data_IF_321611723276
#
_entry.id   IF_321611723276
#
_cell.length_a   1.000
_cell.length_b   1.000
_cell.length_c   1.000
_cell.angle_alpha   90.00
_cell.angle_beta   90.00
_cell.angle_gamma   90.00
#
_symmetry.space_group_name_H-M   'P 1'
#
loop_
_entity.id
_entity.type
_entity.pdbx_description
1 polymer ?
#
# COMPACT_ATOMS: atom_id res chain seq x y z
N UNK A 1 35.63 25.18 -2.61
CA UNK A 1 36.11 23.60 -3.19
C UNK A 1 35.30 22.76 -4.38
N UNK A 2 35.30 21.95 -5.59
CA UNK A 2 33.90 21.28 -5.64
C UNK A 2 34.39 19.82 -5.36
N UNK A 3 33.08 19.36 -4.62
CA UNK A 3 33.09 18.38 -4.12
C UNK A 3 32.55 17.14 -5.30
N UNK A 4 32.74 17.02 -6.68
CA UNK A 4 32.55 16.49 -7.63
C UNK A 4 33.41 15.53 -7.69
N UNK A 5 33.25 13.85 -8.19
CA UNK A 5 34.39 12.69 -8.40
C UNK A 5 34.65 12.45 -7.03
N UNK A 6 34.61 13.18 -5.39
CA UNK A 6 35.03 12.52 -4.41
C UNK A 6 34.41 11.29 -3.56
N UNK A 7 34.79 9.93 -3.13
CA UNK A 7 34.08 9.30 -2.34
C UNK A 7 34.20 9.50 -0.93
N UNK A 8 32.85 10.32 -1.05
CA UNK A 8 32.19 10.70 -0.05
C UNK A 8 31.27 9.97 0.63
N UNK A 9 31.60 9.98 1.82
CA UNK A 9 30.27 8.97 2.83
C UNK A 9 28.77 9.68 2.39
N UNK A 10 28.04 8.40 2.50
CA UNK A 10 26.25 9.34 1.97
C UNK A 10 26.46 10.17 3.28
N UNK A 11 25.19 11.10 3.19
CA UNK A 11 24.69 12.02 4.45
C UNK A 11 24.20 11.24 5.70
N UNK A 12 23.27 10.12 5.15
CA UNK A 12 22.16 9.49 5.77
C UNK A 12 23.04 8.08 5.93
N UNK A 13 24.28 8.18 5.63
CA UNK A 13 24.73 6.41 6.09
C UNK A 13 24.86 5.91 7.31
N UNK A 14 25.62 6.61 8.08
CA UNK A 14 25.60 6.59 9.55
C UNK A 14 24.40 6.42 10.63
N UNK A 15 23.33 6.94 10.22
CA UNK A 15 21.85 7.21 10.91
C UNK A 15 21.72 5.45 10.18
N UNK A 16 21.69 5.03 9.37
CA UNK A 16 21.44 3.54 8.80
C UNK A 16 22.05 2.22 9.38
N UNK A 17 23.03 2.50 9.43
CA UNK A 17 24.23 1.25 9.53
C UNK A 17 23.90 1.35 11.56
N UNK A 18 24.08 2.68 12.05
CA UNK A 18 23.64 2.77 13.60
C UNK A 18 22.13 2.34 14.15
N UNK A 19 20.96 1.97 13.00
CA UNK A 19 19.54 1.59 13.44
C UNK A 19 19.22 3.06 13.97
N UNK A 20 19.60 4.14 13.61
CA UNK A 20 18.97 5.73 14.01
C UNK A 20 17.97 6.03 12.88
N UNK A 21 18.04 5.68 11.69
CA UNK A 21 17.17 5.60 10.63
C UNK A 21 16.17 5.47 10.51
N UNK A 22 14.99 6.44 11.08
CA UNK A 22 13.63 6.33 11.46
C UNK A 22 13.22 6.04 10.05
N UNK A 23 12.39 4.51 9.77
CA UNK A 23 11.37 4.17 8.66
C UNK A 23 10.17 4.25 8.86
N UNK A 24 9.57 3.87 7.57
CA UNK A 24 7.88 4.06 7.60
C UNK A 24 6.94 3.32 7.97
N UNK A 25 7.56 1.79 8.72
CA UNK A 25 6.79 1.04 10.01
C UNK A 25 6.99 1.99 11.41
N UNK A 26 8.27 2.52 11.77
CA UNK A 26 8.18 2.94 13.00
C UNK A 26 7.66 4.30 13.31
N UNK A 27 6.76 4.99 12.76
CA UNK A 27 5.97 5.88 12.46
C UNK A 27 5.02 5.33 13.29
N UNK A 28 4.61 5.84 14.69
CA UNK A 28 3.28 5.39 15.47
C UNK A 28 2.64 6.40 15.82
N UNK A 29 1.20 7.30 15.36
CA UNK A 29 0.72 8.37 15.70
C UNK A 29 -0.55 8.00 15.77
N UNK A 30 -1.28 8.79 17.08
CA UNK A 30 -2.43 8.67 18.07
C UNK A 30 -3.38 8.59 17.05
N UNK A 31 -4.20 7.55 17.27
CA UNK A 31 -5.89 6.97 16.58
C UNK A 31 -5.20 6.57 15.05
N UNK A 32 -3.85 5.98 14.69
CA UNK A 32 -3.19 5.11 13.36
C UNK A 32 -4.04 4.03 13.28
N UNK A 33 -4.65 3.75 12.30
CA UNK A 33 -5.28 2.62 12.03
C UNK A 33 -4.47 1.53 10.77
N UNK A 34 -4.93 0.47 11.07
CA UNK A 34 -3.93 -0.59 10.66
C UNK A 34 -4.38 -1.34 8.91
N UNK A 35 -3.65 -1.28 8.05
CA UNK A 35 -4.68 -2.01 6.75
C UNK A 35 -3.74 -3.45 6.28
N UNK A 36 -5.00 -4.14 6.11
CA UNK A 36 -4.19 -5.32 5.86
C UNK A 36 -5.17 -5.96 4.19
N UNK A 37 -4.21 -6.30 3.45
CA UNK A 37 -4.58 -6.70 2.15
C UNK A 37 -5.04 -8.44 1.92
N UNK A 38 -6.30 -8.39 1.70
CA UNK A 38 -6.96 -9.93 1.42
C UNK A 38 -6.16 -10.17 -0.05
N UNK A 39 -5.25 -10.73 -0.22
CA UNK A 39 -4.91 -11.23 -1.88
C UNK A 39 -5.87 -12.33 -2.53
N UNK A 40 -5.89 -12.87 -3.90
CA UNK A 40 -6.05 -13.83 -4.53
C UNK A 40 -5.54 -15.17 -3.72
N UNK A 41 -5.98 -16.22 -3.58
CA UNK A 41 -5.39 -17.45 -3.51
C UNK A 41 -5.16 -18.32 -4.83
N UNK A 42 -5.47 -17.82 -6.09
CA UNK A 42 -5.28 -17.92 -7.39
C UNK A 42 -4.53 -16.91 -8.55
N UNK A 43 -4.35 -17.68 -9.25
CA UNK A 43 -3.44 -17.04 -10.43
C UNK A 43 -4.40 -16.36 -11.12
N UNK A 44 -5.16 -16.98 -11.76
CA UNK A 44 -6.35 -16.17 -12.56
C UNK A 44 -7.58 -16.82 -12.49
N UNK A 45 -8.14 -15.59 -12.17
CA UNK A 45 -9.84 -16.01 -12.24
C UNK A 45 -10.81 -14.67 -11.88
N UNK A 46 -12.00 -15.18 -11.74
CA UNK A 46 -13.07 -13.87 -11.68
C UNK A 46 -13.88 -13.07 -10.01
N UNK A 47 -14.19 -12.31 -9.67
CA UNK A 47 -14.11 -12.24 -8.29
C UNK A 47 -15.70 -12.29 -8.85
N UNK A 48 -16.56 -13.46 -7.90
CA UNK A 48 -18.11 -14.00 -8.53
C UNK A 48 -18.94 -13.32 -7.21
N UNK A 49 -18.08 -13.44 -5.78
CA UNK A 49 -18.98 -12.47 -4.96
C UNK A 49 -17.37 -11.93 -4.07
N UNK A 50 -18.31 -11.01 -3.12
CA UNK A 50 -17.38 -10.71 -1.86
C UNK A 50 -18.09 -10.88 -0.43
N UNK A 51 -18.12 -11.75 0.02
CA UNK A 51 -18.66 -11.80 1.81
C UNK A 51 -17.20 -11.04 2.85
N UNK A 52 -17.96 -10.15 3.04
CA UNK A 52 -17.58 -9.28 4.12
C UNK A 52 -18.60 -8.98 5.37
N UNK A 53 -19.67 -9.95 5.75
CA UNK A 53 -20.19 -9.84 6.59
C UNK A 53 -19.34 -10.28 7.69
N UNK A 54 -19.28 -11.67 8.08
CA UNK A 54 -18.42 -12.02 9.64
C UNK A 54 -17.42 -10.95 10.37
N UNK A 55 -16.44 -10.09 9.31
CA UNK A 55 -15.30 -9.44 9.64
C UNK A 55 -16.00 -7.63 9.73
N UNK A 56 -16.93 -7.39 9.40
CA UNK A 56 -17.52 -6.21 10.13
C UNK A 56 -18.45 -6.39 10.93
N UNK A 57 -18.50 -7.18 12.05
CA UNK A 57 -18.91 -7.33 12.97
C UNK A 57 -17.91 -7.49 13.97
N UNK A 58 -16.43 -7.90 14.14
CA UNK A 58 -16.03 -7.81 14.94
C UNK A 58 -15.31 -6.59 15.58
N UNK A 59 -15.06 -6.82 16.62
CA UNK A 59 -14.48 -5.61 17.42
C UNK A 59 -13.41 -5.00 16.73
N UNK A 60 -13.03 -3.43 16.64
CA UNK A 60 -11.79 -2.82 16.03
C UNK A 60 -12.18 -2.71 14.52
N UNK A 61 -12.52 -3.27 14.11
CA UNK A 61 -12.58 -3.44 12.66
C UNK A 61 -13.28 -1.79 11.99
N UNK A 62 -12.66 -1.18 11.64
CA UNK A 62 -13.20 0.16 11.10
C UNK A 62 -14.03 0.35 9.91
N UNK A 63 -13.23 -0.75 8.64
CA UNK A 63 -13.81 -0.54 7.53
C UNK A 63 -13.62 -1.79 6.89
N UNK A 64 -14.39 -2.23 5.93
CA UNK A 64 -13.99 -3.02 4.32
C UNK A 64 -14.09 -2.46 3.42
N UNK A 65 -12.65 -2.23 2.71
CA UNK A 65 -12.67 -1.60 1.59
C UNK A 65 -12.17 -2.61 0.48
N UNK A 66 -12.95 -2.31 -0.40
CA UNK A 66 -13.63 -3.31 -1.96
C UNK A 66 -14.00 -2.12 -3.39
N UNK A 67 -13.64 -3.16 -4.43
CA UNK A 67 -13.81 -2.55 -5.76
C UNK A 67 -15.19 -1.73 -5.94
N UNK A 68 -16.49 -2.13 -5.05
CA UNK A 68 -17.50 -1.46 -4.81
C UNK A 68 -17.45 -0.33 -3.92
N UNK A 69 -17.04 -0.35 -2.74
CA UNK A 69 -16.50 1.42 -2.16
C UNK A 69 -15.64 2.14 -2.10
N UNK A 70 -14.19 1.49 -2.41
CA UNK A 70 -12.90 1.81 -2.69
C UNK A 70 -13.23 3.61 -3.94
N UNK A 71 -12.64 4.61 -2.65
CA UNK A 71 -12.00 6.02 -3.52
C UNK A 71 -12.08 5.93 -4.99
N UNK A 72 -12.52 6.29 -6.03
CA UNK A 72 -11.75 6.67 -7.59
C UNK A 72 -11.20 7.77 -7.29
N UNK A 73 -9.35 6.86 -7.35
CA UNK A 73 -8.36 8.18 -7.62
C UNK A 73 -8.48 8.67 -8.64
N UNK A 74 -8.00 10.16 -8.46
CA UNK A 74 -8.19 10.75 -10.15
C UNK A 74 -6.91 9.84 -10.84
N UNK A 75 -7.42 10.11 -12.48
CA UNK A 75 -6.60 9.82 -13.47
C UNK A 75 -4.72 10.34 -13.05
N UNK A 76 -4.02 9.37 -13.35
CA UNK A 76 -2.12 10.00 -13.56
C UNK A 76 -2.13 10.88 -14.71
N UNK A 77 -1.73 12.04 -14.24
CA UNK A 77 -1.11 12.80 -15.49
C UNK A 77 -0.10 12.18 -16.41
N UNK A 78 0.03 12.33 -17.87
CA UNK A 78 0.71 12.00 -18.99
C UNK A 78 2.08 11.63 -18.49
N UNK A 79 2.71 12.51 -17.94
CA UNK A 79 3.96 12.44 -17.51
C UNK A 79 4.05 11.63 -16.55
N UNK A 80 2.91 11.32 -15.08
CA UNK A 80 2.95 10.31 -14.47
C UNK A 80 3.20 9.06 -14.75
N UNK A 81 2.24 8.70 -15.91
CA UNK A 81 1.83 7.36 -16.44
C UNK A 81 3.04 6.72 -17.16
N UNK A 82 3.85 7.71 -17.99
CA UNK A 82 4.70 7.48 -19.02
C UNK A 82 5.83 6.75 -18.03
N UNK A 83 6.20 7.71 -16.57
CA UNK A 83 7.38 7.29 -15.47
C UNK A 83 6.92 5.91 -15.16
N UNK A 84 5.24 5.73 -14.99
CA UNK A 84 4.81 4.19 -14.34
C UNK A 84 4.53 3.15 -14.99
N UNK A 85 5.29 3.16 -16.44
CA UNK A 85 5.66 2.33 -17.09
C UNK A 85 3.88 1.96 -17.68
N UNK A 86 2.99 3.09 -17.37
CA UNK A 86 1.58 2.94 -17.87
C UNK A 86 1.32 2.37 -19.19
N UNK A 87 1.87 2.49 -19.98
CA UNK A 87 1.97 2.74 -21.63
C UNK A 87 1.18 1.33 -22.13
N UNK A 88 1.37 0.18 -21.52
CA UNK A 88 1.59 -1.17 -22.18
C UNK A 88 0.32 -2.08 -21.62
N UNK A 89 -0.78 -1.35 -20.73
CA UNK A 89 -1.57 -2.02 -20.23
C UNK A 89 -3.29 -1.88 -20.70
N UNK A 90 -3.46 -1.80 -22.06
CA UNK A 90 -4.61 -1.46 -22.17
C UNK A 90 -4.68 -3.17 -22.57
N UNK A 91 -6.22 -3.44 -22.37
CA UNK A 91 -6.85 -4.90 -22.44
C UNK A 91 -6.39 -5.58 -22.06
N UNK A 92 -6.05 -6.23 -20.53
CA UNK A 92 -5.92 -7.49 -19.99
C UNK A 92 -6.13 -7.43 -18.02
N UNK A 93 -6.44 -7.80 -17.89
CA UNK A 93 -6.64 -7.93 -16.21
C UNK A 93 -7.55 -6.88 -15.88
N UNK A 94 -8.99 -6.64 -16.19
CA UNK A 94 -9.81 -6.87 -15.22
C UNK A 94 -9.90 -8.46 -14.45
N UNK A 95 -8.89 -8.28 -13.21
CA UNK A 95 -9.31 -8.98 -11.99
C UNK A 95 -8.36 -8.84 -10.64
N UNK A 96 -8.55 -9.24 -9.85
CA UNK A 96 -8.76 -8.87 -8.47
C UNK A 96 -8.17 -7.56 -7.90
N UNK A 97 -8.91 -6.74 -7.65
CA UNK A 97 -8.81 -5.39 -6.48
C UNK A 97 -8.54 -6.19 -4.96
N UNK A 98 -7.59 -5.55 -4.88
CA UNK A 98 -6.66 -5.98 -3.04
C UNK A 98 -8.08 -5.89 -2.29
N UNK A 99 -8.82 -6.65 -1.09
CA UNK A 99 -9.67 -6.25 -0.14
C UNK A 99 -8.49 -5.71 0.80
N UNK A 100 -8.92 -4.28 1.56
CA UNK A 100 -7.98 -3.37 2.30
C UNK A 100 -9.28 -3.74 3.54
N UNK A 101 -8.96 -4.39 4.60
CA UNK A 101 -9.99 -3.93 5.94
C UNK A 101 -8.71 -3.13 6.84
N UNK A 102 -9.72 -2.30 7.87
CA UNK A 102 -9.04 -1.07 8.30
C UNK A 102 -9.06 -1.10 9.61
N UNK A 103 -8.52 -1.48 10.44
CA UNK A 103 -8.48 -1.94 12.26
C UNK A 103 -7.54 -0.73 12.77
N UNK A 104 -8.35 -0.80 14.13
CA UNK A 104 -7.88 0.39 14.87
C UNK A 104 -6.74 -0.47 16.24
N UNK A 105 -7.23 -1.83 16.54
CA UNK A 105 -6.47 -2.78 17.04
C UNK A 105 -5.10 -3.10 16.36
N UNK A 106 -3.80 -3.21 17.03
CA UNK A 106 -2.56 -3.78 16.30
C UNK A 106 -2.46 -5.21 16.83
N UNK A 107 -3.54 -5.67 17.56
CA UNK A 107 -3.55 -7.17 17.71
C UNK A 107 -3.97 -8.17 16.55
N UNK A 108 -4.38 -7.88 15.91
CA UNK A 108 -5.09 -7.99 14.61
C UNK A 108 -4.04 -8.41 13.35
N UNK A 109 -2.49 -7.98 12.98
CA UNK A 109 -1.47 -8.03 12.17
C UNK A 109 -0.89 -9.28 12.86
#
# INVERSE_FOLDING_TARGET
>A
MSETGKPISRIDGRLKVTGKATYSAEFNQPGMAYAFPVRATIAKGQIASIDDAAIKKEPGVINVISYKNAVKLQPLDMQAQMKAGAAFLEKAFHRFRIKRYITSDSSLL
#
